data_IF_637933911721
#
_entry.id   IF_637933911721
#
_cell.length_a   1.000
_cell.length_b   1.000
_cell.length_c   1.000
_cell.angle_alpha   90.00
_cell.angle_beta   90.00
_cell.angle_gamma   90.00
#
_symmetry.space_group_name_H-M   'P 1'
#
loop_
_entity.id
_entity.type
_entity.pdbx_description
1 polymer ?
#
# COMPACT_ATOMS: atom_id res chain seq x y z
N UNK A 1 -11.06 7.25 -14.08
CA UNK A 1 -10.43 7.18 -13.03
C UNK A 1 -10.59 5.69 -12.55
N UNK A 2 -9.72 5.10 -11.76
CA UNK A 2 -10.00 3.39 -11.57
C UNK A 2 -9.56 3.44 -10.11
N UNK A 3 -9.77 2.30 -9.50
CA UNK A 3 -9.55 2.03 -8.11
C UNK A 3 -7.86 2.29 -7.81
N UNK A 4 -7.33 2.22 -9.19
CA UNK A 4 -5.87 2.47 -8.30
C UNK A 4 -5.57 3.93 -8.34
N UNK A 5 -6.29 5.21 -8.96
CA UNK A 5 -5.98 6.17 -9.38
C UNK A 5 -6.82 6.67 -7.93
N UNK A 6 -7.82 6.07 -7.42
CA UNK A 6 -8.58 6.59 -6.27
C UNK A 6 -7.44 6.46 -4.60
N UNK A 7 -6.44 5.33 -4.57
CA UNK A 7 -5.15 5.33 -3.89
C UNK A 7 -4.52 6.41 -4.32
N UNK A 8 -4.15 6.68 -5.43
CA UNK A 8 -2.77 7.69 -5.57
C UNK A 8 -3.73 8.75 -5.03
N UNK A 9 -4.38 8.98 -5.55
CA UNK A 9 -5.58 10.49 -4.60
C UNK A 9 -5.46 10.67 -3.31
N UNK A 10 -5.89 9.11 -2.36
CA UNK A 10 -5.95 9.28 -1.52
C UNK A 10 -4.25 9.75 -0.87
N UNK A 11 -3.66 8.97 -1.09
CA UNK A 11 -2.04 9.12 -0.46
C UNK A 11 -1.46 10.36 -0.55
N UNK A 12 -1.32 11.27 -2.22
CA UNK A 12 -1.44 12.38 -2.41
C UNK A 12 -1.74 13.45 -1.06
N UNK A 13 -3.10 13.34 -0.87
CA UNK A 13 -3.72 14.23 0.03
C UNK A 13 -3.74 14.05 1.51
N UNK A 14 -3.23 12.51 1.82
CA UNK A 14 -2.34 12.61 2.81
C UNK A 14 -1.30 12.94 3.16
N UNK A 15 -0.51 13.77 2.21
CA UNK A 15 0.80 14.25 1.92
C UNK A 15 1.82 13.05 1.90
N UNK A 16 1.47 11.64 1.29
CA UNK A 16 2.47 10.68 0.44
C UNK A 16 2.76 10.90 -0.71
N UNK A 17 4.48 10.34 -1.13
CA UNK A 17 4.54 10.66 -2.16
C UNK A 17 4.54 8.92 -2.63
N UNK A 18 3.85 8.88 -3.90
CA UNK A 18 3.34 7.66 -4.27
C UNK A 18 4.72 7.49 -5.86
N UNK A 19 5.00 6.18 -5.43
CA UNK A 19 5.86 5.97 -6.29
C UNK A 19 5.43 4.80 -7.18
N UNK A 20 5.30 4.57 -8.38
CA UNK A 20 4.65 4.15 -9.62
C UNK A 20 6.35 2.58 -9.77
N UNK A 21 5.34 1.18 -9.38
CA UNK A 21 6.51 0.02 -9.93
C UNK A 21 6.86 0.00 -10.86
N UNK A 22 7.93 -0.27 -11.10
CA UNK A 22 8.61 -0.29 -12.58
C UNK A 22 8.37 -1.42 -13.18
N UNK A 23 8.01 -2.36 -12.48
CA UNK A 23 7.60 -3.94 -12.80
C UNK A 23 6.64 -4.57 -12.13
N UNK A 24 5.85 -5.42 -12.00
CA UNK A 24 5.23 -6.43 -11.14
C UNK A 24 7.04 -6.84 -10.42
N UNK A 25 6.08 -6.88 -8.74
CA UNK A 25 6.87 -7.48 -8.04
C UNK A 25 6.53 -9.19 -7.81
N UNK A 26 8.04 -10.18 -8.15
CA UNK A 26 7.73 -11.55 -7.96
C UNK A 26 6.94 -12.33 -7.09
N UNK A 27 7.01 -11.77 -5.61
CA UNK A 27 6.43 -12.19 -4.41
C UNK A 27 4.76 -12.80 -4.72
N UNK A 28 4.77 -14.07 -4.64
CA UNK A 28 2.68 -14.34 -4.71
C UNK A 28 2.50 -14.17 -3.42
N UNK A 29 1.05 -13.27 -3.67
CA UNK A 29 -0.13 -12.45 -2.85
C UNK A 29 -1.25 -13.11 -2.80
N UNK A 30 -2.09 -13.25 -2.14
CA UNK A 30 -3.27 -14.69 -2.19
C UNK A 30 -4.75 -13.38 -2.74
N UNK A 31 -4.66 -12.08 -2.66
CA UNK A 31 -5.17 -10.94 -2.65
C UNK A 31 -5.10 -10.67 -3.95
N UNK A 32 -4.53 -11.36 -5.02
CA UNK A 32 -4.60 -11.51 -6.43
C UNK A 32 -5.87 -12.60 -6.70
N UNK A 33 -6.69 -13.28 -6.07
CA UNK A 33 -7.27 -14.03 -6.04
C UNK A 33 -8.98 -12.75 -6.55
N UNK A 34 -8.91 -11.61 -5.42
CA UNK A 34 -10.48 -11.42 -5.28
C UNK A 34 -10.32 -10.05 -6.70
N UNK A 35 -8.83 -10.16 -7.45
CA UNK A 35 -8.47 -9.32 -8.79
C UNK A 35 -9.52 -10.08 -9.61
N UNK A 36 -9.86 -11.42 -9.47
CA UNK A 36 -10.43 -11.84 -10.46
C UNK A 36 -11.74 -11.86 -10.44
N UNK A 37 -12.57 -11.17 -9.41
CA UNK A 37 -14.06 -11.24 -9.33
C UNK A 37 -14.51 -10.04 -9.33
N UNK A 38 -13.49 -8.69 -8.74
CA UNK A 38 -14.15 -7.49 -8.59
C UNK A 38 -12.67 -6.57 -9.35
N UNK A 39 -12.53 -5.01 -9.35
CA UNK A 39 -11.82 -4.34 -9.50
C UNK A 39 -11.57 -4.17 -8.23
N UNK A 40 -9.79 -4.28 -8.42
CA UNK A 40 -9.22 -4.50 -7.06
C UNK A 40 -7.92 -3.45 -7.16
N UNK A 41 -7.17 -2.94 -6.22
CA UNK A 41 -5.73 -2.67 -6.03
C UNK A 41 -5.37 -2.87 -4.92
N UNK A 42 -3.77 -3.35 -5.43
CA UNK A 42 -2.85 -3.35 -4.06
C UNK A 42 -1.83 -2.43 -3.96
N UNK A 43 -1.16 -2.16 -2.87
CA UNK A 43 -0.46 -1.07 -3.01
C UNK A 43 0.10 -1.48 -1.58
N UNK A 44 1.63 -1.11 -1.52
CA UNK A 44 2.58 -1.24 -0.63
C UNK A 44 2.78 0.97 0.37
N UNK A 45 3.21 0.78 1.57
CA UNK A 45 3.82 1.31 2.30
C UNK A 45 5.26 1.05 2.61
N UNK A 46 6.01 1.74 1.70
CA UNK A 46 7.70 1.96 1.54
C UNK A 46 8.11 1.68 3.45
N UNK A 47 8.86 1.00 4.29
CA UNK A 47 9.44 1.08 4.86
C UNK A 47 10.92 1.85 4.73
N UNK A 48 11.60 2.31 3.90
CA UNK A 48 12.46 3.02 3.15
C UNK A 48 13.54 1.85 3.10
N UNK A 49 14.78 2.74 2.46
CA UNK A 49 15.98 2.01 1.51
C UNK A 49 16.59 0.68 2.40
N UNK A 50 16.84 1.06 3.99
CA UNK A 50 17.60 0.47 4.77
C UNK A 50 16.75 -0.30 5.72
N UNK A 51 15.86 -0.64 5.46
CA UNK A 51 15.02 -2.03 6.63
C UNK A 51 15.53 -2.89 6.09
N UNK A 52 15.23 -3.87 7.18
CA UNK A 52 15.14 -5.16 6.47
C UNK A 52 14.35 -5.90 5.86
N UNK A 53 14.91 -6.66 4.93
CA UNK A 53 13.35 -7.68 4.36
C UNK A 53 12.40 -8.13 5.33
N UNK A 54 11.29 -8.21 4.60
CA UNK A 54 10.73 -9.51 4.98
C UNK A 54 11.12 -10.61 5.14
N UNK A 55 10.76 -11.34 6.37
CA UNK A 55 10.87 -13.02 6.47
C UNK A 55 12.39 -13.04 7.05
N UNK A 56 12.70 -11.91 7.90
CA UNK A 56 14.43 -11.70 8.38
C UNK A 56 13.90 -11.52 9.93
N UNK A 57 14.81 -12.26 10.47
CA UNK A 57 14.87 -12.26 12.42
C UNK A 57 14.91 -10.36 12.43
N UNK A 58 15.33 -9.80 11.81
CA UNK A 58 15.57 -8.41 11.71
C UNK A 58 14.34 -7.33 11.46
N UNK A 59 13.05 -7.70 11.20
CA UNK A 59 11.85 -7.10 10.79
C UNK A 59 11.74 -6.73 11.63
N UNK A 60 11.12 -5.38 11.69
CA UNK A 60 10.15 -5.58 12.74
C UNK A 60 9.35 -4.19 12.06
N UNK A 61 8.16 -4.25 12.78
CA UNK A 61 7.20 -2.82 11.71
C UNK A 61 7.66 -1.20 12.22
N UNK A 62 7.31 -0.57 11.45
CA UNK A 62 7.54 0.86 11.66
C UNK A 62 5.98 1.47 12.15
N UNK A 63 5.98 1.87 13.52
CA UNK A 63 4.72 1.73 14.02
C UNK A 63 4.12 3.33 13.87
N UNK A 64 4.51 4.25 13.51
CA UNK A 64 4.32 5.20 12.84
C UNK A 64 3.40 5.37 11.51
N UNK A 65 3.93 4.24 11.02
CA UNK A 65 3.03 3.98 9.34
C UNK A 65 1.84 3.35 9.78
N UNK A 66 1.72 2.44 10.61
CA UNK A 66 0.01 1.98 11.02
C UNK A 66 -0.86 2.89 11.06
N UNK A 67 -0.86 4.11 11.49
CA UNK A 67 -1.46 5.30 11.72
C UNK A 67 -1.25 6.03 10.54
N UNK A 68 -0.78 5.80 9.65
CA UNK A 68 -0.43 6.80 8.09
C UNK A 68 -1.02 5.82 7.28
N UNK A 69 -1.11 4.49 7.18
CA UNK A 69 -2.09 3.79 6.21
C UNK A 69 -3.30 3.53 6.30
N UNK A 70 -3.77 3.42 7.80
CA UNK A 70 -5.16 3.77 8.21
C UNK A 70 -5.66 4.98 7.80
N UNK A 71 -5.43 6.09 7.91
CA UNK A 71 -5.40 7.54 7.50
C UNK A 71 -5.67 7.20 5.64
N UNK A 72 -4.63 6.38 5.19
CA UNK A 72 -5.32 6.52 3.71
C UNK A 72 -6.25 5.60 3.60
N UNK A 73 -6.68 4.72 4.19
CA UNK A 73 -8.30 3.71 3.77
C UNK A 73 -9.06 4.59 4.47
N UNK A 74 -9.09 5.22 5.51
CA UNK A 74 -10.27 6.20 5.92
C UNK A 74 -10.48 7.11 4.83
N UNK A 75 -9.51 7.85 3.80
CA UNK A 75 -9.94 8.37 2.90
C UNK A 75 -10.79 7.65 1.92
N UNK A 76 -10.30 6.66 1.77
CA UNK A 76 -10.75 5.86 0.57
C UNK A 76 -12.47 5.00 1.22
N UNK A 77 -12.67 4.91 2.17
CA UNK A 77 -13.85 4.29 2.72
C UNK A 77 -14.81 5.77 3.29
N UNK A 78 -13.80 7.25 2.98
CA UNK A 78 -15.11 8.28 3.25
C UNK A 78 -15.25 8.40 4.93
N UNK A 79 -14.32 7.66 5.71
CA UNK A 79 -14.39 7.62 7.16
C UNK A 79 -13.73 8.55 8.32
N UNK A 80 -13.80 9.31 8.82
CA UNK A 80 -12.89 10.46 9.72
C UNK A 80 -12.31 9.89 10.73
#
# INVERSE_FOLDING_TARGET
>A
MGVTDDVRLAAKEKGFIVHELAAALRGSEDYGHYAKEVLATYFYMGNGENHPPVHTPEYDFIDTQIKEVCEIFKSLVGVE
#
